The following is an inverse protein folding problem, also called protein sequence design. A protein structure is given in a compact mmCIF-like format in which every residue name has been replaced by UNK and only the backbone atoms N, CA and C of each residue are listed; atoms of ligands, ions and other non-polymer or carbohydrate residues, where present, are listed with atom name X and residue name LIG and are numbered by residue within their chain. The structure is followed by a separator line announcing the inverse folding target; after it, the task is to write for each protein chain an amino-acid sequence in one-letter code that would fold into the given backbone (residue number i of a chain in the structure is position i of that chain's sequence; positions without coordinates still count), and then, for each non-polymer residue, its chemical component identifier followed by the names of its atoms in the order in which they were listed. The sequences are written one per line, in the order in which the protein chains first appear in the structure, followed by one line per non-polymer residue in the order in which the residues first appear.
data_IF_191569114694
#
_entry.id   IF_191569114694
#
_cell.length_a   1.000
_cell.length_b   1.000
_cell.length_c   1.000
_cell.angle_alpha   90.00
_cell.angle_beta   90.00
_cell.angle_gamma   90.00
#
_symmetry.space_group_name_H-M   'P 1'
#
loop_
_entity.id
_entity.type
_entity.pdbx_description
1 polymer ?
#
# COMPACT_ATOMS: atom_id res chain seq x y z
N UNK A 1 12.02 14.36 10.89
CA UNK A 1 12.43 15.07 9.68
C UNK A 1 11.26 15.28 8.82
N UNK A 2 10.03 14.87 9.06
CA UNK A 2 9.07 14.71 8.41
C UNK A 2 7.98 16.08 8.05
N UNK A 3 8.29 16.65 9.14
CA UNK A 3 7.55 18.03 9.13
C UNK A 3 7.44 19.04 8.20
N UNK A 4 8.47 19.51 7.43
CA UNK A 4 8.19 20.57 5.69
C UNK A 4 7.98 19.35 5.04
N UNK A 5 7.70 18.07 4.53
CA UNK A 5 7.30 17.74 3.82
C UNK A 5 5.80 17.62 3.93
N UNK A 6 5.58 17.08 5.02
CA UNK A 6 3.83 17.09 5.19
C UNK A 6 3.05 18.74 5.40
N UNK A 7 4.12 19.62 5.98
CA UNK A 7 3.79 21.26 5.75
C UNK A 7 3.41 22.02 4.24
N UNK A 8 4.44 21.37 3.55
CA UNK A 8 4.43 21.51 1.81
C UNK A 8 3.15 20.52 1.17
N UNK A 9 3.08 19.63 1.19
CA UNK A 9 1.74 18.80 0.86
C UNK A 9 0.53 19.23 1.39
N UNK A 10 0.62 19.76 2.62
CA UNK A 10 -1.10 20.11 3.76
C UNK A 10 -1.29 21.56 2.70
N UNK A 11 -0.21 22.37 2.33
CA UNK A 11 -0.28 23.80 2.08
C UNK A 11 -0.56 23.67 0.30
N UNK A 12 -0.39 22.70 -0.17
CA UNK A 12 -0.43 22.32 -1.62
C UNK A 12 -2.40 21.43 -1.82
N UNK A 13 -2.60 20.99 -0.59
CA UNK A 13 -3.66 20.41 -0.68
C UNK A 13 -4.91 21.25 0.04
N UNK A 14 -4.73 22.17 0.77
CA UNK A 14 -5.28 23.37 1.46
C UNK A 14 -5.27 24.35 0.22
N UNK A 15 -4.53 24.86 0.03
CA UNK A 15 -4.35 25.84 -1.29
C UNK A 15 -5.92 26.01 -2.80
N UNK A 16 -5.63 24.24 -2.89
CA UNK A 16 -6.62 23.70 -3.84
C UNK A 16 -8.00 23.23 -3.56
N UNK A 17 -8.42 22.99 -2.09
CA UNK A 17 -9.56 22.32 -2.02
C UNK A 17 -10.48 23.46 -1.13
N UNK A 18 -9.53 24.55 -0.87
CA UNK A 18 -10.14 24.97 0.35
C UNK A 18 -10.38 26.36 -0.40
N UNK A 19 -10.44 26.66 -1.22
CA UNK A 19 -10.32 28.35 -1.56
C UNK A 19 -11.91 28.57 -1.50
N UNK A 20 -12.68 28.00 -0.68
CA UNK A 20 -14.28 27.72 -0.55
C UNK A 20 -14.10 28.35 1.89
N UNK A 21 -13.26 27.83 1.61
CA UNK A 21 -13.09 27.92 3.44
C UNK A 21 -12.99 29.15 4.15
N UNK A 22 -12.72 30.57 3.45
CA UNK A 22 -12.71 31.51 4.16
C UNK A 22 -13.61 32.42 5.02
N UNK A 23 -15.17 31.62 4.96
CA UNK A 23 -15.62 32.13 5.78
C UNK A 23 -15.86 31.40 6.69
N UNK A 24 -15.37 30.64 6.95
CA UNK A 24 -15.68 29.35 8.31
C UNK A 24 -14.71 30.00 9.60
N UNK A 25 -15.03 29.52 10.70
CA UNK A 25 -14.44 30.05 12.00
C UNK A 25 -13.07 29.15 11.97
N UNK A 26 -12.54 29.68 12.36
CA UNK A 26 -10.83 29.18 12.33
C UNK A 26 -11.09 27.96 13.20
N UNK A 27 -11.79 27.19 14.41
CA UNK A 27 -11.79 25.86 15.14
C UNK A 27 -12.30 25.04 13.93
N UNK A 28 -13.37 25.08 12.63
CA UNK A 28 -13.57 24.35 11.93
C UNK A 28 -12.70 23.98 10.78
N UNK A 29 -11.85 25.06 10.25
CA UNK A 29 -10.54 24.71 9.38
C UNK A 29 -9.38 24.23 10.58
N UNK A 30 -9.46 24.28 11.56
CA UNK A 30 -7.80 23.88 12.22
C UNK A 30 -8.69 21.93 12.14
N UNK A 31 -10.04 21.79 12.37
CA UNK A 31 -10.29 20.15 12.55
C UNK A 31 -10.14 20.03 11.21
N UNK A 32 -10.79 20.14 9.89
CA UNK A 32 -10.50 19.97 8.74
C UNK A 32 -9.29 19.41 8.16
N UNK A 33 -8.25 20.49 8.77
CA UNK A 33 -6.50 20.46 8.22
C UNK A 33 -6.28 18.74 8.99
N UNK A 34 -6.83 19.30 9.91
CA UNK A 34 -6.65 17.87 11.24
C UNK A 34 -6.90 16.43 10.67
N UNK A 35 -7.81 16.29 9.92
CA UNK A 35 -8.41 15.39 8.83
C UNK A 35 -7.88 14.90 7.93
N UNK A 36 -8.21 15.74 6.81
CA UNK A 36 -7.07 15.67 5.52
C UNK A 36 -5.77 15.38 5.80
N UNK A 37 -4.95 15.58 6.99
CA UNK A 37 -3.41 15.27 7.46
C UNK A 37 -3.51 13.96 7.25
N UNK A 38 -4.48 13.29 8.91
CA UNK A 38 -4.87 12.01 8.81
C UNK A 38 -4.94 11.25 7.60
N UNK A 39 -5.39 11.26 6.54
CA UNK A 39 -6.37 10.78 5.62
C UNK A 39 -5.30 10.90 4.68
N UNK A 40 -4.36 11.48 4.67
CA UNK A 40 -2.98 11.79 3.54
C UNK A 40 -1.74 10.61 4.14
N UNK A 41 -1.99 10.75 5.32
CA UNK A 41 -0.98 10.20 5.98
C UNK A 41 -1.23 8.36 5.94
N UNK A 42 -2.74 7.91 6.25
CA UNK A 42 -2.97 7.11 6.06
C UNK A 42 -3.53 6.32 4.61
N UNK A 43 -3.26 7.05 3.90
CA UNK A 43 -3.67 6.96 2.49
C UNK A 43 -2.27 6.42 1.74
N UNK A 44 -1.34 7.34 1.96
CA UNK A 44 0.58 6.75 2.23
C UNK A 44 0.90 5.48 2.54
N UNK A 45 0.13 5.28 3.83
CA UNK A 45 0.43 3.71 4.29
C UNK A 45 0.03 2.62 3.59
N UNK A 46 -1.03 2.75 2.91
CA UNK A 46 -1.85 1.45 2.32
C UNK A 46 -1.01 1.47 0.69
N UNK A 47 -0.69 2.41 0.28
CA UNK A 47 -0.08 2.91 -0.64
C UNK A 47 0.97 2.39 -0.86
N UNK A 48 2.48 2.30 0.13
CA UNK A 48 3.21 1.90 0.54
C UNK A 48 3.21 0.46 0.82
N UNK A 49 2.44 -0.29 1.67
CA UNK A 49 2.59 -1.59 1.87
C UNK A 49 1.65 -2.27 0.86
N UNK A 50 1.22 -1.86 0.39
CA UNK A 50 0.47 -2.08 -1.28
C UNK A 50 1.89 -2.62 -2.14
N UNK A 51 2.55 -1.05 -2.29
CA UNK A 51 4.08 -1.51 -3.23
C UNK A 51 4.81 -3.22 -2.18
N UNK A 52 5.34 -2.82 -1.10
CA UNK A 52 5.82 -3.77 -0.59
C UNK A 52 5.03 -5.41 -0.74
N UNK A 53 3.71 -5.49 -0.53
CA UNK A 53 3.12 -6.87 -0.91
C UNK A 53 3.57 -7.03 -2.29
N UNK A 54 3.26 -6.24 -3.36
CA UNK A 54 3.75 -6.67 -5.03
C UNK A 54 5.61 -6.89 -4.42
N UNK A 55 6.02 -6.41 -4.19
CA UNK A 55 7.59 -6.24 -4.24
C UNK A 55 8.36 -7.69 -3.79
N UNK A 56 7.79 -8.26 -2.67
CA UNK A 56 7.92 -9.26 -2.04
C UNK A 56 7.43 -10.44 -2.78
N UNK A 57 6.12 -10.36 -3.53
CA UNK A 57 5.55 -11.29 -4.28
C UNK A 57 6.31 -11.85 -5.39
N UNK A 58 6.68 -10.43 -6.13
CA UNK A 58 7.52 -10.62 -7.49
C UNK A 58 9.13 -11.32 -6.81
N UNK A 59 9.40 -10.68 -5.82
CA UNK A 59 10.92 -11.29 -4.57
C UNK A 59 10.55 -12.87 -4.83
N UNK A 60 9.45 -13.46 -4.18
CA UNK A 60 9.42 -14.76 -3.99
C UNK A 60 8.80 -15.51 -5.04
N UNK A 61 8.53 -14.90 -6.17
CA UNK A 61 8.48 -15.67 -7.43
C UNK A 61 9.60 -15.75 -8.14
N UNK A 62 10.99 -14.87 -8.27
CA UNK A 62 11.56 -15.08 -8.72
C UNK A 62 12.82 -16.21 -8.17
N UNK A 63 12.85 -16.53 -6.81
CA UNK A 63 13.27 -17.69 -6.27
C UNK A 63 12.06 -18.96 -6.48
N UNK A 64 11.53 -19.38 -7.68
CA UNK A 64 11.01 -20.54 -8.14
C UNK A 64 9.91 -20.86 -7.48
N UNK A 65 9.25 -20.39 -6.31
CA UNK A 65 8.12 -20.28 -5.56
C UNK A 65 6.62 -20.35 -6.47
N UNK A 66 5.79 -21.44 -6.06
CA UNK A 66 4.61 -21.42 -6.98
C UNK A 66 3.82 -20.53 -6.21
N UNK A 67 2.96 -19.92 -6.95
CA UNK A 67 1.82 -18.71 -6.57
C UNK A 67 1.51 -18.52 -5.43
N UNK A 68 0.71 -19.37 -4.82
CA UNK A 68 0.11 -19.43 -3.47
C UNK A 68 1.47 -19.76 -2.37
N UNK A 69 2.53 -20.02 -2.22
CA UNK A 69 3.51 -20.31 -1.50
C UNK A 69 4.06 -18.24 -1.66
N UNK A 70 4.35 -18.24 -2.70
CA UNK A 70 4.61 -16.59 -3.11
C UNK A 70 3.91 -15.57 -2.56
N UNK A 71 2.43 -16.27 -2.57
CA UNK A 71 1.59 -15.46 -1.72
C UNK A 71 1.66 -15.25 -0.29
N UNK A 72 1.41 -16.48 0.15
CA UNK A 72 1.75 -16.51 1.63
C UNK A 72 2.91 -16.03 2.48
N UNK A 73 4.26 -16.46 1.66
CA UNK A 73 5.44 -15.94 1.97
C UNK A 73 5.37 -14.14 2.19
N UNK A 74 5.35 -13.43 0.72
CA UNK A 74 5.27 -11.75 0.92
C UNK A 74 3.75 -11.83 2.02
N UNK A 75 3.01 -12.17 2.11
CA UNK A 75 1.98 -11.93 3.75
C UNK A 75 2.94 -11.80 4.67
N UNK A 76 3.08 -12.84 5.13
CA UNK A 76 4.10 -13.33 6.38
C UNK A 76 4.88 -11.77 6.11
N UNK A 77 6.09 -11.90 5.17
CA UNK A 77 6.91 -10.90 5.17
C UNK A 77 6.79 -9.67 5.44
N UNK A 78 5.58 -9.02 4.60
CA UNK A 78 4.99 -7.93 4.64
C UNK A 78 4.49 -7.36 6.05
N UNK A 79 3.16 -7.96 6.53
CA UNK A 79 2.98 -8.59 7.73
C UNK A 79 3.93 -8.03 8.80
N UNK A 80 4.85 -8.54 9.31
CA UNK A 80 6.16 -8.47 10.06
C UNK A 80 6.98 -7.29 10.02
N UNK A 81 7.05 -6.67 8.79
CA UNK A 81 7.39 -5.35 8.58
C UNK A 81 6.39 -4.09 8.80
N UNK A 82 5.06 -4.39 8.47
CA UNK A 82 3.68 -3.33 9.31
C UNK A 82 3.96 -3.68 10.98
N UNK A 83 3.99 -4.03 11.38
CA UNK A 83 3.92 -4.71 12.88
C UNK A 83 5.61 -4.12 13.24
N UNK A 84 6.35 -4.30 12.78
CA UNK A 84 7.75 -3.73 13.20
C UNK A 84 7.73 -2.09 13.15
N UNK A 85 7.19 -1.54 11.89
CA UNK A 85 6.94 -0.13 11.82
C UNK A 85 6.13 0.39 12.61
N UNK A 86 4.48 0.12 12.97
CA UNK A 86 4.14 0.32 14.02
C UNK A 86 4.64 -0.04 15.50
N UNK A 87 5.45 -0.79 15.39
CA UNK A 87 5.90 -0.70 16.82
C UNK A 87 7.70 -0.25 17.13
N UNK A 88 7.75 0.63 16.24
CA UNK A 88 8.94 1.95 15.63
C UNK A 88 8.00 3.29 16.20
N UNK A 89 7.08 3.37 15.94
CA UNK A 89 6.12 4.53 15.69
C UNK A 89 5.99 4.71 17.03
N UNK A 90 5.67 4.13 17.64
CA UNK A 90 5.84 4.16 19.23
C UNK A 90 6.77 4.79 19.99
N UNK A 91 7.65 5.04 19.59
CA UNK A 91 8.90 5.70 20.27
C UNK A 91 9.06 7.13 19.77
N UNK A 92 8.14 7.48 18.88
CA UNK A 92 8.46 8.62 17.78
C UNK A 92 7.19 9.71 19.06
N UNK A 93 7.69 10.72 19.34
CA UNK A 93 7.10 11.69 20.19
C UNK A 93 5.69 12.09 19.57
N UNK A 94 4.17 11.92 19.90
CA UNK A 94 2.84 12.39 19.32
C UNK A 94 2.70 11.61 18.04
N UNK A 95 3.16 10.46 18.23
CA UNK A 95 2.75 9.32 17.50
C UNK A 95 2.42 8.03 18.77
N UNK A 96 1.19 7.38 18.35
CA UNK A 96 0.42 6.13 18.99
C UNK A 96 0.59 5.27 18.21
N UNK A 97 1.30 3.54 18.87
CA UNK A 97 0.72 2.98 17.92
C UNK A 97 -0.28 2.36 17.84
N UNK A 98 -1.04 2.16 17.41
CA UNK A 98 -2.26 1.48 16.94
C UNK A 98 -2.54 0.06 15.85
N UNK A 99 -3.37 -0.70 16.42
CA UNK A 99 -3.61 -1.99 15.90
C UNK A 99 -4.76 -1.43 14.47
N UNK A 100 -5.14 -0.63 14.67
CA UNK A 100 -6.11 -0.27 13.34
C UNK A 100 -5.38 0.35 12.28
N UNK A 101 -3.77 0.76 12.34
CA UNK A 101 -3.10 1.07 11.29
C UNK A 101 -2.28 -0.37 10.59
N UNK A 102 -1.65 -1.27 11.61
CA UNK A 102 -1.71 -2.31 10.80
C UNK A 102 -2.84 -3.29 10.02
N UNK A 103 -4.04 -3.05 10.37
CA UNK A 103 -5.25 -3.35 9.48
C UNK A 103 -5.32 -2.63 8.27
N UNK A 104 -5.24 -1.19 8.40
CA UNK A 104 -5.05 -0.42 7.29
C UNK A 104 -3.97 -1.18 6.10
N UNK A 105 -2.93 -1.06 6.74
CA UNK A 105 -1.64 -1.42 6.23
C UNK A 105 -1.42 -3.14 5.61
N UNK A 106 -2.61 -3.68 5.90
CA UNK A 106 -2.40 -5.35 5.71
C UNK A 106 -3.71 -5.48 4.19
N UNK A 107 -5.11 -4.36 4.62
CA UNK A 107 -5.55 -4.35 3.50
C UNK A 107 -4.37 -3.91 2.05
N UNK A 108 -3.70 -3.08 1.95
CA UNK A 108 -3.01 -2.66 1.24
C UNK A 108 -1.77 -3.83 0.98
N UNK A 109 -1.19 -4.30 1.23
CA UNK A 109 -0.41 -5.78 0.92
C UNK A 109 -1.36 -6.55 0.53
N UNK A 110 -2.49 -7.30 1.22
CA UNK A 110 -3.49 -8.16 0.36
C UNK A 110 -3.81 -7.74 -0.79
N UNK A 111 -4.43 -6.37 -1.03
CA UNK A 111 -4.88 -6.20 -2.65
C UNK A 111 -3.32 -5.96 -3.10
N UNK A 112 -2.09 -5.27 -2.78
CA UNK A 112 -0.95 -6.31 -3.70
C UNK A 112 -0.72 -6.95 -4.30
N UNK A 113 -0.87 -8.21 -3.47
CA UNK A 113 -0.44 -9.38 -3.57
C UNK A 113 -1.22 -10.38 -4.33
N UNK A 114 -2.81 -9.89 -4.23
CA UNK A 114 -3.90 -10.26 -5.30
C UNK A 114 -3.74 -10.04 -6.83
N UNK A 115 -3.23 -8.65 -6.98
CA UNK A 115 -3.19 -8.22 -7.96
C UNK A 115 -2.05 -8.82 -8.78
N UNK A 116 -1.20 -9.20 -7.88
CA UNK A 116 0.34 -9.42 -8.48
C UNK A 116 0.31 -11.28 -8.93
N UNK A 117 -0.59 -11.65 -8.04
CA UNK A 117 -1.22 -13.37 -8.29
C UNK A 117 -2.13 -13.36 -9.68
N UNK A 118 -2.81 -12.60 -9.82
CA UNK A 118 -3.87 -12.27 -10.88
C UNK A 118 -3.01 -12.46 -12.10
N UNK A 119 -2.16 -11.14 -12.07
CA UNK A 119 -1.15 -11.17 -13.63
C UNK A 119 -0.41 -12.65 -13.58
N UNK A 120 0.13 -12.74 -12.66
CA UNK A 120 1.03 -14.05 -13.18
C UNK A 120 0.31 -15.65 -13.26
N UNK A 121 -1.04 -15.49 -12.91
CA UNK A 121 -1.84 -16.49 -13.35
C UNK A 121 -2.10 -16.28 -14.93
N UNK A 122 -2.98 -15.03 -15.05
CA UNK A 122 -3.25 -14.63 -16.50
C UNK A 122 -1.95 -14.65 -17.60
N UNK A 123 -0.73 -14.95 -17.02
CA UNK A 123 0.57 -15.03 -18.05
C UNK A 123 0.86 -16.43 -18.14
N UNK A 124 0.61 -16.78 -17.14
CA UNK A 124 0.93 -18.73 -16.93
C UNK A 124 -0.52 -19.24 -18.34
N UNK A 125 -1.49 -18.69 -17.94
CA UNK A 125 -2.80 -18.78 -18.79
C UNK A 125 -1.98 -19.10 -20.12
N UNK A 126 -1.94 -17.74 -20.61
CA UNK A 126 -1.70 -17.73 -21.92
C UNK A 126 -0.16 -18.25 -22.62
N UNK A 127 0.50 -18.45 -21.89
CA UNK A 127 1.89 -19.36 -21.95
C UNK A 127 1.57 -20.84 -22.26
N UNK A 128 0.60 -21.38 -21.78
CA UNK A 128 -0.13 -22.73 -21.81
C UNK A 128 -0.52 -22.98 -22.94
N UNK A 129 -1.48 -21.53 -23.39
CA UNK A 129 -2.23 -21.47 -24.76
C UNK A 129 -1.51 -21.69 -25.71
N UNK A 130 -0.43 -20.83 -25.55
CA UNK A 130 0.71 -20.73 -27.06
C UNK A 130 0.77 -21.71 -27.28
N UNK A 131 1.53 -22.53 -26.14
CA UNK A 131 2.50 -24.24 -26.40
C UNK A 131 1.56 -24.84 -26.57
N UNK A 132 0.32 -24.90 -26.58
CA UNK A 132 -0.58 -26.11 -27.13
C UNK A 132 -1.08 -25.75 -28.33
N UNK A 133 -0.94 -24.59 -28.95
CA UNK A 133 -1.67 -23.92 -30.55
C UNK A 133 -0.40 -24.46 -31.21
N UNK A 134 1.29 -24.33 -30.88
CA UNK A 134 2.11 -24.89 -31.05
C UNK A 134 2.30 -26.09 -31.69
N UNK A 135 2.23 -27.22 -30.42
CA UNK A 135 2.29 -28.30 -31.03
C UNK A 135 0.64 -28.96 -31.82
N UNK A 136 -0.13 -28.31 -31.50
CA UNK A 136 -0.99 -28.71 -32.63
C UNK A 136 -1.18 -28.23 -34.21
N UNK A 137 -0.28 -27.42 -33.84
CA UNK A 137 0.18 -26.91 -35.66
C UNK A 137 1.26 -27.57 -36.08
N UNK A 138 2.01 -28.52 -34.66
CA UNK A 138 3.33 -29.29 -35.52
C UNK A 138 2.79 -30.89 -35.94
N UNK A 139 1.76 -31.23 -35.60
CA UNK A 139 0.96 -32.59 -35.65
C UNK A 139 -0.09 -32.13 -36.93
#
# INVERSE_FOLDING_TARGET
VSEPFVEKTNGFVTSHIVTDLDERPDIDKYILKEQITVFIRKSAHIFEYFLLGILFYWRFRLYGSVVHRAGLYSLCASLTFAVADEYHQTFIDGRYGCLEDVLIDSAGIVAGILISAMITVIVLQKKKRKAKKELSAAI
#
